data_IF_371391441493
#
_entry.id   IF_371391441493
#
_cell.length_a   1.000
_cell.length_b   1.000
_cell.length_c   1.000
_cell.angle_alpha   90.00
_cell.angle_beta   90.00
_cell.angle_gamma   90.00
#
_symmetry.space_group_name_H-M   'P 1'
#
loop_
_entity.id
_entity.type
_entity.pdbx_description
1 polymer ?
#
# COMPACT_ATOMS: atom_id res chain seq x y z
N UNK A 1 -14.90 58.09 -55.76
CA UNK A 1 -13.99 57.15 -55.74
C UNK A 1 -14.39 56.28 -54.89
N UNK A 2 -14.76 54.69 -54.70
CA UNK A 2 -15.28 54.11 -53.09
C UNK A 2 -14.25 53.14 -53.27
N UNK A 3 -12.88 52.96 -52.51
CA UNK A 3 -12.15 51.74 -52.51
C UNK A 3 -12.59 51.02 -51.02
N UNK A 4 -13.27 49.48 -51.45
CA UNK A 4 -13.45 48.54 -50.76
C UNK A 4 -12.52 48.08 -50.41
N UNK A 5 -11.68 48.07 -48.61
CA UNK A 5 -10.44 47.66 -48.27
C UNK A 5 -11.09 46.23 -47.53
N UNK A 6 -11.19 45.57 -47.95
CA UNK A 6 -11.83 44.25 -47.17
C UNK A 6 -10.45 43.56 -46.66
N UNK A 7 -10.07 43.85 -45.27
CA UNK A 7 -9.62 43.56 -44.78
C UNK A 7 -9.39 42.00 -44.27
N UNK A 8 -7.86 40.66 -44.99
CA UNK A 8 -7.65 39.64 -45.16
C UNK A 8 -7.38 39.61 -43.78
N UNK A 9 -8.43 39.35 -42.97
CA UNK A 9 -8.16 38.31 -41.26
C UNK A 9 -7.66 37.10 -41.80
N UNK A 10 -6.36 37.04 -42.47
CA UNK A 10 -5.56 35.74 -42.30
C UNK A 10 -5.16 34.84 -40.94
N UNK A 11 -6.37 34.20 -40.56
CA UNK A 11 -6.84 33.56 -39.37
C UNK A 11 -5.49 32.55 -39.62
N UNK A 12 -4.28 32.84 -39.21
CA UNK A 12 -3.08 31.65 -39.03
C UNK A 12 -3.44 30.40 -38.37
N UNK A 13 -4.38 29.36 -38.52
CA UNK A 13 -4.60 28.06 -37.71
C UNK A 13 -3.29 27.40 -37.02
N UNK A 14 -2.85 28.19 -36.24
CA UNK A 14 -1.49 27.58 -35.33
C UNK A 14 -1.71 26.32 -34.72
N UNK A 15 -2.33 25.55 -36.13
CA UNK A 15 -1.86 24.20 -34.90
C UNK A 15 -0.65 23.01 -35.03
N UNK A 16 -1.11 23.01 -33.67
CA UNK A 16 0.20 22.94 -33.25
C UNK A 16 0.37 21.46 -33.22
N UNK A 17 1.62 20.93 -33.80
CA UNK A 17 1.91 19.53 -34.41
C UNK A 17 2.36 19.00 -33.03
N UNK A 18 2.16 17.63 -33.07
CA UNK A 18 2.41 16.52 -32.05
C UNK A 18 4.02 16.49 -31.96
N UNK A 19 4.63 16.72 -30.79
CA UNK A 19 5.58 16.20 -30.52
C UNK A 19 5.93 14.71 -30.61
N UNK A 20 7.42 14.08 -31.29
CA UNK A 20 7.68 12.53 -31.03
C UNK A 20 7.67 11.98 -29.74
N UNK A 21 6.49 11.47 -28.98
CA UNK A 21 6.65 10.39 -27.72
C UNK A 21 6.95 8.97 -27.82
N UNK A 22 7.25 8.58 -29.40
CA UNK A 22 7.17 7.13 -29.14
C UNK A 22 8.61 6.20 -28.45
N UNK A 23 9.57 6.99 -28.11
CA UNK A 23 10.29 6.09 -27.51
C UNK A 23 10.23 6.14 -25.86
N UNK A 24 9.14 7.25 -25.56
CA UNK A 24 8.38 7.68 -24.08
C UNK A 24 7.53 6.58 -23.76
N UNK A 25 6.55 5.94 -24.85
CA UNK A 25 5.71 5.18 -24.70
C UNK A 25 5.90 4.09 -25.02
N UNK A 26 6.82 3.48 -25.73
CA UNK A 26 7.39 2.39 -25.72
C UNK A 26 7.94 1.76 -24.24
N UNK A 27 8.92 2.59 -23.79
CA UNK A 27 8.67 2.47 -22.31
C UNK A 27 8.05 2.18 -21.50
N UNK A 28 7.25 2.80 -21.63
CA UNK A 28 5.93 2.91 -20.16
C UNK A 28 5.35 2.14 -21.20
N UNK A 29 5.26 1.75 -22.02
CA UNK A 29 4.19 -0.26 -22.69
C UNK A 29 4.84 -0.85 -21.73
N UNK A 30 6.60 -1.47 -21.83
CA UNK A 30 7.23 -1.84 -21.00
C UNK A 30 6.90 -2.45 -20.09
N UNK A 31 6.79 -1.25 -19.62
CA UNK A 31 7.77 -0.94 -17.67
C UNK A 31 5.52 -1.50 -17.03
N UNK A 32 4.55 -0.74 -17.49
CA UNK A 32 3.64 -0.65 -17.30
C UNK A 32 3.00 -2.12 -17.66
N UNK A 33 3.13 -2.85 -18.48
CA UNK A 33 3.09 -4.05 -18.57
C UNK A 33 3.74 -5.27 -17.72
N UNK A 34 4.59 -4.84 -17.21
CA UNK A 34 5.48 -5.39 -16.25
C UNK A 34 4.82 -5.07 -14.97
N UNK A 35 4.42 -4.43 -14.57
CA UNK A 35 4.09 -3.68 -13.42
C UNK A 35 2.01 -4.42 -13.38
N UNK A 36 1.60 -4.83 -14.62
CA UNK A 36 0.06 -5.13 -14.60
C UNK A 36 0.62 -6.26 -14.27
N UNK A 37 1.54 -7.26 -15.04
CA UNK A 37 1.61 -9.08 -15.15
C UNK A 37 1.78 -9.10 -13.79
N UNK A 38 2.96 -8.20 -12.74
CA UNK A 38 3.48 -8.89 -11.64
C UNK A 38 2.53 -8.50 -10.73
N UNK A 39 2.22 -6.61 -10.55
CA UNK A 39 1.53 -6.41 -9.58
C UNK A 39 -0.01 -6.67 -8.90
N UNK A 40 -0.45 -6.86 -9.85
CA UNK A 40 -2.10 -7.50 -10.35
C UNK A 40 -2.32 -8.86 -9.23
N UNK A 41 -1.56 -9.86 -9.91
CA UNK A 41 -2.09 -11.23 -9.04
C UNK A 41 -1.14 -11.13 -7.83
N UNK A 42 0.48 -10.62 -7.92
CA UNK A 42 0.37 -10.36 -6.44
C UNK A 42 -0.24 -9.92 -5.04
N UNK A 43 -1.05 -8.49 -5.20
CA UNK A 43 -1.82 -7.83 -4.50
C UNK A 43 -3.29 -8.59 -4.33
N UNK A 44 -3.82 -9.12 -5.65
CA UNK A 44 -4.84 -10.08 -5.76
C UNK A 44 -4.55 -11.26 -4.51
N UNK A 45 -3.76 -11.69 -4.64
CA UNK A 45 -3.33 -13.20 -3.74
C UNK A 45 -2.93 -12.32 -2.33
N UNK A 46 -2.39 -11.09 -2.13
CA UNK A 46 -2.04 -10.72 -1.12
C UNK A 46 -3.89 -10.21 -0.36
N UNK A 47 -4.06 -9.16 -0.99
CA UNK A 47 -5.84 -9.24 -0.42
C UNK A 47 -6.40 -10.36 -0.11
N UNK A 48 -6.68 -11.22 -0.85
CA UNK A 48 -6.84 -12.70 -0.52
C UNK A 48 -6.74 -13.07 0.54
N UNK A 49 -5.50 -12.95 1.32
CA UNK A 49 -4.88 -13.64 2.04
C UNK A 49 -4.97 -12.85 3.68
N UNK A 50 -5.00 -11.58 3.52
CA UNK A 50 -5.57 -10.71 4.48
C UNK A 50 -7.18 -11.01 4.99
N UNK A 51 -7.92 -11.04 3.73
CA UNK A 51 -9.76 -11.39 4.10
C UNK A 51 -9.87 -12.45 4.91
N UNK A 52 -9.39 -13.19 4.02
CA UNK A 52 -10.16 -14.71 4.38
C UNK A 52 -8.89 -15.64 5.32
N UNK A 53 -7.54 -15.58 5.24
CA UNK A 53 -6.74 -15.92 6.28
C UNK A 53 -6.31 -15.43 7.34
N UNK A 54 -6.30 -14.15 7.60
CA UNK A 54 -6.02 -13.44 8.43
C UNK A 54 -7.30 -12.81 8.83
N UNK A 55 -8.25 -12.85 8.71
CA UNK A 55 -9.32 -11.92 8.90
C UNK A 55 -9.51 -10.43 9.70
N UNK A 56 -8.33 -9.76 9.25
CA UNK A 56 -8.13 -8.71 9.60
C UNK A 56 -8.06 -8.03 10.87
N UNK A 57 -7.95 -9.14 11.89
CA UNK A 57 -7.99 -8.39 13.37
C UNK A 57 -6.72 -7.72 13.82
N UNK A 58 -5.72 -7.43 13.17
CA UNK A 58 -4.41 -6.67 13.34
C UNK A 58 -4.26 -5.28 12.81
N UNK A 59 -3.58 -4.39 13.63
CA UNK A 59 -4.11 -2.89 12.91
C UNK A 59 -3.14 -3.20 11.76
N UNK A 60 -2.07 -3.61 11.64
CA UNK A 60 -1.03 -3.58 10.56
C UNK A 60 -1.92 -4.51 9.67
N UNK A 61 -2.91 -5.28 9.44
CA UNK A 61 -3.41 -6.30 8.80
C UNK A 61 -4.39 -5.27 8.15
N UNK A 62 -4.81 -4.16 9.22
CA UNK A 62 -5.73 -3.04 8.51
C UNK A 62 -4.85 -2.30 7.22
N UNK A 63 -4.14 -1.80 7.59
CA UNK A 63 -3.06 -0.65 6.81
C UNK A 63 -2.84 -1.58 5.56
N UNK A 64 -2.16 -3.17 5.49
CA UNK A 64 -2.03 -3.49 4.44
C UNK A 64 -3.21 -3.96 3.39
N UNK A 65 -4.27 -4.72 4.08
CA UNK A 65 -5.54 -4.18 3.41
C UNK A 65 -5.57 -3.26 2.33
N UNK A 66 -5.58 -2.18 2.74
CA UNK A 66 -5.98 -0.79 2.14
C UNK A 66 -4.51 -0.43 0.77
N UNK A 67 -3.43 -0.81 1.58
CA UNK A 67 -1.91 -0.79 0.46
C UNK A 67 -2.56 -1.55 -0.90
N UNK A 68 -3.10 -2.70 -0.52
CA UNK A 68 -3.40 -3.93 -1.43
C UNK A 68 -4.14 -3.55 -2.66
N UNK A 69 -5.27 -2.81 -1.64
CA UNK A 69 -6.52 -1.87 -2.34
C UNK A 69 -6.44 -0.84 -3.46
N UNK A 70 -5.63 -0.19 -2.58
CA UNK A 70 -4.40 1.18 -3.74
C UNK A 70 -3.91 0.30 -4.74
N UNK A 71 -3.14 -0.30 -4.51
CA UNK A 71 -2.62 -1.00 -5.54
C UNK A 71 -3.10 -1.48 -6.31
N UNK A 72 -4.24 -2.43 -6.32
CA UNK A 72 -5.14 -3.38 -7.34
C UNK A 72 -6.26 -1.69 -7.95
N UNK A 73 -6.08 -0.64 -7.25
CA UNK A 73 -7.14 0.47 -8.39
C UNK A 73 -6.25 0.72 -9.06
N UNK A 74 -4.92 0.57 -8.80
CA UNK A 74 -3.87 1.30 -9.73
C UNK A 74 -3.84 0.17 -10.95
N UNK A 75 -3.68 -1.08 -10.76
CA UNK A 75 -3.42 -1.75 -11.52
C UNK A 75 -4.23 -2.26 -12.48
N UNK A 76 -5.50 -1.94 -11.98
CA UNK A 76 -6.56 -2.28 -12.77
C UNK A 76 -7.42 -1.02 -13.84
N UNK A 77 -6.41 0.10 -13.50
CA UNK A 77 -6.43 1.32 -14.46
C UNK A 77 -4.93 1.48 -15.33
N UNK A 78 -4.01 0.46 -15.39
CA UNK A 78 -3.42 0.47 -16.44
C UNK A 78 -3.55 0.01 -17.97
N UNK A 79 -4.32 -1.07 -17.76
CA UNK A 79 -5.08 -1.48 -19.03
C UNK A 79 -5.06 -0.13 -20.35
N UNK A 80 -5.99 0.56 -19.40
CA UNK A 80 -6.30 2.00 -20.42
C UNK A 80 -5.17 2.87 -20.97
N UNK A 81 -4.18 3.14 -19.90
CA UNK A 81 -2.97 3.51 -20.41
C UNK A 81 -2.02 2.66 -21.33
N UNK A 82 -2.04 1.75 -21.15
CA UNK A 82 -1.59 0.90 -21.74
C UNK A 82 -1.75 0.83 -23.61
N UNK A 83 -3.04 1.09 -23.72
CA UNK A 83 -3.88 1.18 -25.25
C UNK A 83 -3.30 2.37 -25.54
N UNK A 84 -3.30 3.13 -24.33
CA UNK A 84 -3.06 5.15 -25.04
C UNK A 84 -1.52 4.44 -25.89
N UNK A 85 -0.85 4.02 -24.91
CA UNK A 85 0.86 4.24 -25.14
C UNK A 85 1.22 3.34 -26.11
N UNK A 86 0.21 1.99 -26.84
CA UNK A 86 -0.18 1.22 -27.79
C UNK A 86 -0.44 2.06 -28.93
N UNK A 87 -1.39 3.31 -29.11
CA UNK A 87 -2.10 3.28 -30.07
C UNK A 87 -1.41 4.85 -30.23
N UNK A 88 -0.31 5.86 -29.01
CA UNK A 88 -0.28 6.73 -29.77
C UNK A 88 -0.96 7.96 -29.70
N UNK A 89 -2.25 7.81 -29.42
CA UNK A 89 -3.22 8.72 -29.15
C UNK A 89 -4.36 8.22 -28.47
N UNK A 90 -5.16 9.16 -27.56
CA UNK A 90 -6.06 8.91 -26.64
C UNK A 90 -7.95 8.66 -27.20
N UNK A 91 -8.09 7.40 -27.54
CA UNK A 91 -9.44 7.19 -27.89
C UNK A 91 -10.41 7.22 -26.95
N UNK A 92 -10.65 7.47 -25.68
CA UNK A 92 -11.34 7.48 -25.15
C UNK A 92 -11.63 8.82 -24.77
N UNK A 93 -12.95 8.99 -23.78
CA UNK A 93 -13.48 10.13 -23.41
C UNK A 93 -12.69 10.68 -22.16
N UNK A 94 -12.88 11.95 -22.13
CA UNK A 94 -11.76 13.08 -21.56
C UNK A 94 -11.86 12.58 -19.71
N UNK A 95 -13.22 12.25 -19.53
CA UNK A 95 -13.73 11.50 -18.33
C UNK A 95 -12.26 10.17 -17.87
N UNK A 96 -11.87 9.50 -18.30
CA UNK A 96 -11.29 8.01 -18.73
C UNK A 96 -9.83 8.95 -18.23
N UNK A 97 -9.31 9.95 -18.95
CA UNK A 97 -8.30 10.69 -19.01
C UNK A 97 -7.86 10.75 -17.55
N UNK A 98 -9.07 11.83 -17.39
CA UNK A 98 -9.01 12.35 -15.82
C UNK A 98 -8.92 11.37 -14.66
N UNK A 99 -9.74 10.36 -14.46
CA UNK A 99 -10.02 9.25 -13.87
C UNK A 99 -8.44 8.55 -13.51
N UNK A 100 -8.16 8.45 -14.52
CA UNK A 100 -6.84 7.43 -14.44
C UNK A 100 -5.98 7.98 -13.86
N UNK A 101 -5.17 9.48 -14.33
CA UNK A 101 -5.16 10.32 -13.65
C UNK A 101 -4.98 10.28 -12.04
N UNK A 102 -6.12 10.82 -11.98
CA UNK A 102 -6.55 10.67 -10.37
C UNK A 102 -6.18 9.45 -9.65
N UNK A 103 -6.29 7.89 -10.07
CA UNK A 103 -6.20 6.98 -9.62
C UNK A 103 -4.71 6.54 -9.00
N UNK A 104 -3.73 6.70 -9.91
CA UNK A 104 -2.33 7.18 -10.07
C UNK A 104 -1.98 8.10 -8.97
N UNK A 105 -2.33 9.40 -8.34
CA UNK A 105 -2.31 9.79 -7.63
C UNK A 105 -2.51 9.83 -6.11
N UNK A 106 -3.69 8.49 -6.39
CA UNK A 106 -4.54 7.94 -4.68
C UNK A 106 -3.73 6.95 -4.76
N UNK A 107 -2.79 6.15 -5.66
CA UNK A 107 -1.94 5.17 -5.56
C UNK A 107 -0.72 5.61 -4.50
N UNK A 108 -0.06 6.90 -5.17
CA UNK A 108 1.01 7.18 -4.64
C UNK A 108 1.02 7.99 -3.28
N UNK A 109 -0.12 8.53 -3.31
CA UNK A 109 -0.32 9.66 -1.98
C UNK A 109 -0.98 8.31 -0.48
N UNK A 110 -1.59 7.30 -1.12
CA UNK A 110 -2.72 6.35 -0.03
C UNK A 110 -0.74 5.16 0.28
N UNK A 111 -0.13 4.82 -0.71
CA UNK A 111 0.77 4.12 -0.47
C UNK A 111 1.79 4.56 0.42
N UNK A 112 2.29 6.00 0.15
CA UNK A 112 3.22 6.94 1.03
C UNK A 112 2.49 6.87 2.76
N UNK A 113 1.20 7.51 2.73
CA UNK A 113 0.70 7.44 4.00
C UNK A 113 0.54 6.06 4.66
N UNK A 114 -0.18 5.10 4.01
CA UNK A 114 -0.15 3.31 4.68
C UNK A 114 1.37 3.05 4.47
N UNK A 115 2.33 2.92 4.30
CA UNK A 115 3.39 2.77 4.33
C UNK A 115 4.31 3.64 5.89
N UNK A 116 3.48 4.84 6.21
CA UNK A 116 4.19 5.59 7.34
C UNK A 116 3.55 5.20 8.58
N UNK A 117 1.58 4.58 8.40
CA UNK A 117 0.84 4.16 8.97
C UNK A 117 1.59 2.98 10.01
N UNK A 118 2.38 2.05 9.01
CA UNK A 118 2.78 0.85 8.88
C UNK A 118 3.89 1.14 10.23
N UNK A 119 4.92 1.74 9.75
CA UNK A 119 6.13 2.64 10.39
C UNK A 119 5.45 2.83 11.66
N UNK A 120 4.55 3.93 12.16
CA UNK A 120 4.45 4.52 13.01
C UNK A 120 3.40 3.59 14.33
N UNK A 121 2.98 2.41 13.28
CA UNK A 121 2.20 1.32 14.46
C UNK A 121 3.54 0.38 15.37
N UNK A 122 4.55 0.56 14.17
CA UNK A 122 5.89 -0.32 14.61
C UNK A 122 6.45 0.82 15.51
N UNK A 123 6.88 1.50 15.72
CA UNK A 123 7.22 2.95 16.36
C UNK A 123 6.70 2.20 17.59
N UNK A 124 4.87 2.82 17.43
CA UNK A 124 3.99 2.86 18.75
C UNK A 124 4.77 1.63 19.78
N UNK A 125 4.43 0.67 19.09
CA UNK A 125 4.48 -0.90 19.61
C UNK A 125 5.98 -1.38 20.53
N UNK A 126 7.03 -0.54 19.92
CA UNK A 126 8.41 -0.55 20.58
C UNK A 126 8.80 0.66 21.41
N UNK A 127 8.51 1.72 21.25
CA UNK A 127 9.02 2.82 22.22
C UNK A 127 7.76 3.23 23.08
N UNK A 128 6.33 2.85 22.55
CA UNK A 128 5.83 3.37 23.62
C UNK A 128 4.70 2.66 24.04
N UNK A 129 4.90 1.29 24.20
CA UNK A 129 3.93 0.21 24.31
C UNK A 129 2.84 0.49 24.62
N UNK A 130 2.87 1.10 26.39
CA UNK A 130 1.59 1.32 27.41
C UNK A 130 1.03 2.25 26.69
N UNK A 131 1.59 3.84 26.50
CA UNK A 131 0.84 4.81 26.30
C UNK A 131 0.22 5.19 25.11
N UNK A 132 0.59 4.46 23.90
CA UNK A 132 0.21 4.30 22.62
C UNK A 132 -0.95 3.65 22.22
N UNK A 133 -0.80 2.01 23.62
CA UNK A 133 -2.02 1.16 23.72
C UNK A 133 -2.97 1.34 23.05
N UNK A 134 -3.69 2.70 23.33
CA UNK A 134 -5.35 3.00 23.06
C UNK A 134 -5.31 2.95 21.44
N UNK A 135 -4.05 3.67 20.98
CA UNK A 135 -4.25 3.81 19.51
C UNK A 135 -4.06 2.86 18.86
N UNK A 136 -3.62 1.56 19.32
CA UNK A 136 -2.85 0.70 18.54
C UNK A 136 -4.17 -0.14 18.48
N UNK A 137 -5.69 0.16 18.21
CA UNK A 137 -7.16 -1.38 18.27
C UNK A 137 -7.41 -0.78 16.28
N UNK A 138 -7.85 -1.98 15.85
CA UNK A 138 -8.35 -2.29 14.95
C UNK A 138 -9.25 -1.29 14.21
N UNK A 139 -10.45 -0.86 15.58
CA UNK A 139 -11.30 -0.16 14.95
C UNK A 139 -10.95 1.67 15.02
N UNK A 140 -9.70 2.13 15.56
CA UNK A 140 -8.91 3.25 15.38
C UNK A 140 -8.24 3.33 13.82
N UNK A 141 -7.04 2.21 13.65
CA UNK A 141 -7.08 1.94 12.59
C UNK A 141 -7.98 2.12 10.59
N UNK A 142 -9.14 1.13 10.88
CA UNK A 142 -10.25 1.25 10.08
C UNK A 142 -10.88 3.19 10.01
N UNK A 143 -10.68 3.89 11.14
CA UNK A 143 -10.82 5.12 11.40
C UNK A 143 -9.79 5.78 10.56
N UNK A 144 -8.61 5.41 10.61
CA UNK A 144 -7.37 6.10 10.01
C UNK A 144 -7.62 6.03 8.82
N UNK A 145 -7.68 4.62 8.29
CA UNK A 145 -8.35 3.92 6.43
C UNK A 145 -9.12 5.09 6.12
N UNK A 146 -9.90 5.81 6.71
CA UNK A 146 -11.54 6.45 6.07
C UNK A 146 -10.80 7.64 5.63
N UNK A 147 -10.23 7.91 7.04
CA UNK A 147 -9.71 9.24 6.72
C UNK A 147 -8.89 9.73 5.31
N UNK A 148 -7.39 8.56 5.52
CA UNK A 148 -6.52 8.72 4.56
C UNK A 148 -7.74 8.77 3.05
N UNK A 149 -8.33 7.74 2.63
CA UNK A 149 -9.02 7.77 1.58
C UNK A 149 -10.09 8.62 1.36
N UNK A 150 -10.82 9.26 2.10
CA UNK A 150 -11.19 10.88 2.09
C UNK A 150 -9.91 11.80 1.56
N UNK A 151 -8.49 12.20 2.28
CA UNK A 151 -7.75 12.96 1.85
C UNK A 151 -7.24 12.20 0.42
N UNK A 152 -6.91 11.29 -0.12
CA UNK A 152 -6.52 11.77 -1.01
C UNK A 152 -7.43 11.18 -2.48
N UNK A 153 -8.89 11.18 -1.97
CA UNK A 153 -10.08 11.35 -2.76
C UNK A 153 -9.85 13.19 -3.27
N UNK A 154 -9.86 14.13 -1.79
CA UNK A 154 -9.39 15.47 -1.95
C UNK A 154 -8.72 15.58 -3.13
N UNK A 155 -7.23 15.31 -2.99
CA UNK A 155 -6.08 15.01 -3.69
C UNK A 155 -6.15 14.63 -4.72
N UNK A 156 -6.63 13.78 -5.37
CA UNK A 156 -7.00 13.68 -6.81
C UNK A 156 -8.00 14.34 -7.73
N UNK A 157 -8.54 15.26 -7.51
CA UNK A 157 -9.16 16.38 -7.92
C UNK A 157 -8.57 17.38 -8.31
N UNK A 158 -7.15 18.18 -8.43
CA UNK A 158 -6.08 18.47 -8.64
C UNK A 158 -5.72 17.58 -9.83
N UNK A 159 -5.06 16.26 -9.86
CA UNK A 159 -4.77 14.94 -10.59
C UNK A 159 -6.27 15.16 -12.01
N UNK A 160 -7.11 14.95 -11.69
CA UNK A 160 -8.11 14.82 -12.83
C UNK A 160 -8.25 15.92 -13.37
N UNK A 161 -8.21 17.33 -13.16
CA UNK A 161 -8.32 18.32 -13.56
C UNK A 161 -6.85 19.15 -14.35
N UNK A 162 -5.80 18.42 -14.38
CA UNK A 162 -4.39 18.57 -14.83
C UNK A 162 -4.37 17.84 -15.99
N UNK A 163 -4.90 16.31 -15.84
CA UNK A 163 -4.84 15.03 -16.73
C UNK A 163 -5.95 15.40 -17.60
N UNK A 164 -6.24 16.26 -18.01
CA UNK A 164 -6.57 16.89 -19.37
C UNK A 164 -6.75 16.45 -20.97
N UNK A 165 -6.73 15.60 -21.69
CA UNK A 165 -6.25 15.45 -23.27
C UNK A 165 -5.92 16.97 -23.92
N UNK A 166 -4.83 16.96 -24.26
CA UNK A 166 -4.52 17.91 -25.41
C UNK A 166 -4.32 17.80 -26.57
N UNK A 167 -4.84 18.62 -27.37
CA UNK A 167 -5.23 18.28 -28.99
C UNK A 167 -3.69 18.77 -29.66
N UNK A 168 -3.70 18.14 -30.88
CA UNK A 168 -2.60 18.18 -31.48
C UNK A 168 -2.50 17.86 -33.16
N UNK A 169 -1.80 17.84 -34.11
CA UNK A 169 -1.89 17.64 -35.43
C UNK A 169 -0.88 16.75 -35.67
N UNK A 170 -1.30 15.31 -36.24
CA UNK A 170 -0.14 14.66 -37.31
C UNK A 170 -0.47 14.73 -38.66
N UNK A 171 0.20 14.67 -39.84
CA UNK A 171 0.24 14.70 -40.79
C UNK A 171 -1.30 14.19 -41.43
N UNK A 172 -1.37 13.02 -40.80
CA UNK A 172 -2.85 12.58 -41.13
C UNK A 172 -4.08 12.75 -40.71
N UNK A 173 -3.84 13.69 -39.59
CA UNK A 173 -5.04 14.69 -38.80
C UNK A 173 -4.60 15.18 -36.86
N UNK A 174 -5.89 15.83 -36.79
CA UNK A 174 -5.59 16.27 -35.75
C UNK A 174 -6.19 14.74 -34.32
N UNK A 175 -5.51 15.03 -33.38
CA UNK A 175 -5.38 13.35 -32.34
C UNK A 175 -5.54 14.29 -30.88
N UNK A 176 -5.70 13.61 -30.06
CA UNK A 176 -5.65 13.61 -28.63
C UNK A 176 -4.87 12.86 -28.48
N UNK A 177 -3.76 13.45 -27.16
CA UNK A 177 -2.87 12.75 -25.70
C UNK A 177 -3.41 13.60 -24.61
N UNK A 178 -3.10 12.21 -23.83
CA UNK A 178 -3.26 12.22 -22.58
C UNK A 178 -1.61 12.14 -21.93
N UNK A 179 -1.91 12.64 -21.03
CA UNK A 179 -0.87 12.45 -19.71
C UNK A 179 0.58 13.34 -20.09
N UNK A 180 0.78 13.84 -21.52
CA UNK A 180 2.25 14.39 -21.85
C UNK A 180 1.91 15.67 -21.59
N UNK A 181 1.16 16.63 -21.64
CA UNK A 181 1.05 17.75 -21.04
C UNK A 181 0.20 18.19 -19.71
N UNK A 182 0.66 18.61 -19.15
CA UNK A 182 -0.08 19.04 -17.75
C UNK A 182 -0.32 20.53 -18.24
N UNK A 183 -1.39 20.59 -18.17
CA UNK A 183 -2.45 21.84 -18.58
C UNK A 183 -2.19 23.13 -17.66
N UNK A 184 -2.04 24.43 -18.13
CA UNK A 184 -1.69 25.31 -17.35
C UNK A 184 -2.22 26.05 -16.51
N UNK A 185 -3.64 25.11 -16.23
CA UNK A 185 -4.50 25.40 -14.85
C UNK A 185 -3.57 25.07 -13.61
N UNK A 186 -3.04 24.02 -13.76
CA UNK A 186 -2.06 24.12 -12.25
C UNK A 186 -1.33 24.95 -11.70
N UNK A 187 -0.61 25.65 -12.39
CA UNK A 187 0.14 27.01 -12.18
C UNK A 187 -0.91 28.20 -12.54
N UNK A 188 -1.85 28.37 -12.99
CA UNK A 188 -3.02 29.38 -12.76
C UNK A 188 -3.61 29.44 -11.58
N UNK A 189 -3.00 30.10 -10.42
CA UNK A 189 -3.72 30.73 -9.22
C UNK A 189 -3.81 29.35 -8.33
N UNK A 190 -5.74 28.91 -8.13
CA UNK A 190 -5.92 28.20 -7.28
C UNK A 190 -5.97 26.91 -7.19
N UNK A 191 -5.05 26.27 -8.05
CA UNK A 191 -4.72 24.59 -8.22
C UNK A 191 -3.23 24.29 -7.46
N UNK A 192 -2.44 25.79 -8.02
CA UNK A 192 -1.02 25.43 -6.80
C UNK A 192 -0.87 25.13 -5.46
N UNK A 193 -1.55 26.10 -4.85
CA UNK A 193 -1.50 25.75 -2.76
C UNK A 193 -2.30 24.64 -2.83
N UNK A 194 -3.03 23.48 -3.79
CA UNK A 194 -3.79 22.13 -3.22
C UNK A 194 -3.00 21.48 -3.80
N UNK A 195 -1.90 21.44 -4.88
CA UNK A 195 -1.31 20.47 -5.12
C UNK A 195 0.63 20.57 -4.32
N UNK A 196 0.94 21.98 -3.55
CA UNK A 196 1.68 22.13 -2.59
C UNK A 196 1.34 21.21 -1.03
N UNK A 197 0.10 21.74 -0.97
CA UNK A 197 -0.47 21.05 0.27
C UNK A 197 -0.79 19.47 0.28
N UNK A 198 -1.12 18.72 -1.03
CA UNK A 198 -1.10 17.66 -1.41
C UNK A 198 0.78 17.00 -1.35
N UNK A 199 1.47 17.54 -1.67
CA UNK A 199 3.11 17.02 -1.58
C UNK A 199 3.75 17.36 -0.25
N UNK A 200 2.76 18.27 0.73
CA UNK A 200 2.99 18.63 2.17
C UNK A 200 2.37 17.29 2.40
N UNK A 201 1.29 17.03 2.42
CA UNK A 201 0.40 16.03 3.70
C UNK A 201 0.30 14.94 3.01
N UNK A 202 0.35 14.68 1.67
CA UNK A 202 0.71 13.20 0.94
C UNK A 202 1.90 12.50 0.65
N UNK A 203 3.20 13.49 1.08
CA UNK A 203 4.28 12.76 0.34
C UNK A 203 5.63 13.51 2.30
N UNK A 204 5.51 14.88 2.31
CA UNK A 204 6.18 15.04 3.38
C UNK A 204 6.65 15.04 4.21
N UNK A 205 4.82 14.97 5.24
CA UNK A 205 4.78 14.43 6.45
C UNK A 205 4.58 13.06 6.49
N UNK A 206 4.32 11.87 5.52
CA UNK A 206 5.07 10.18 5.47
C UNK A 206 6.09 10.49 5.43
N UNK A 207 7.16 11.29 4.80
CA UNK A 207 8.49 10.88 4.43
C UNK A 207 9.30 11.74 5.89
N UNK A 208 8.38 12.21 7.15
CA UNK A 208 8.75 12.89 8.35
C UNK A 208 8.96 11.92 9.19
N UNK A 209 7.68 11.39 9.48
CA UNK A 209 7.09 10.65 10.28
C UNK A 209 7.86 9.51 10.57
N UNK A 210 8.11 8.34 8.98
CA UNK A 210 8.64 7.30 8.49
C UNK A 210 10.33 7.45 9.14
N UNK A 211 10.94 8.60 8.77
CA UNK A 211 12.30 8.98 8.82
C UNK A 211 12.43 9.05 10.56
N UNK A 212 11.62 9.92 11.18
CA UNK A 212 11.64 9.57 12.85
C UNK A 212 11.29 8.26 13.39
N UNK A 213 10.31 8.02 12.67
CA UNK A 213 9.52 6.65 13.59
C UNK A 213 10.84 5.36 13.49
N UNK A 214 11.38 5.09 12.53
CA UNK A 214 12.58 4.29 12.55
C UNK A 214 13.61 4.66 13.24
N UNK A 215 14.10 5.42 12.44
CA UNK A 215 15.35 6.11 13.87
C UNK A 215 15.28 5.97 14.69
N UNK A 216 14.15 6.18 15.69
CA UNK A 216 13.84 6.31 17.19
C UNK A 216 13.55 4.76 17.35
N UNK A 217 13.34 4.06 16.62
CA UNK A 217 13.06 1.93 16.81
C UNK A 217 14.39 1.68 16.85
N UNK A 218 15.25 2.56 15.57
CA UNK A 218 16.52 1.90 15.52
C UNK A 218 17.61 1.93 16.80
N UNK A 219 17.49 3.45 17.31
CA UNK A 219 17.99 4.04 18.84
C UNK A 219 17.40 3.05 19.79
N UNK A 220 16.31 2.53 19.93
CA UNK A 220 15.77 1.77 20.91
C UNK A 220 15.78 -0.03 21.26
N UNK A 221 16.21 -0.15 19.77
CA UNK A 221 16.63 -1.34 19.48
C UNK A 221 18.35 -1.79 19.26
N UNK A 222 18.91 -0.50 19.79
CA UNK A 222 20.51 -1.19 19.50
C UNK A 222 21.05 -0.77 20.96
N UNK A 223 20.01 -0.62 22.04
CA UNK A 223 20.72 -0.16 23.53
C UNK A 223 21.16 -2.01 23.83
N UNK A 224 22.02 -1.76 24.97
CA UNK A 224 22.87 -3.38 24.93
C UNK A 224 21.53 -4.22 25.97
N UNK A 225 20.93 -3.74 26.55
CA UNK A 225 19.53 -4.80 27.53
C UNK A 225 18.61 -5.42 26.70
N UNK A 226 18.56 -4.93 25.58
CA UNK A 226 17.92 -5.47 24.26
C UNK A 226 18.26 -6.88 23.43
N UNK A 227 17.41 -7.99 24.40
CA UNK A 227 17.46 -9.25 23.85
C UNK A 227 17.55 -9.10 22.27
N UNK A 228 18.15 -10.00 21.27
CA UNK A 228 17.88 -10.24 19.98
C UNK A 228 17.15 -11.56 19.69
N UNK A 229 15.74 -10.81 19.97
CA UNK A 229 14.95 -11.73 19.79
C UNK A 229 14.58 -11.36 18.14
N UNK A 230 13.76 -13.13 17.34
CA UNK A 230 13.33 -12.93 15.87
C UNK A 230 13.02 -11.99 15.81
N UNK A 231 12.11 -11.55 16.70
CA UNK A 231 10.21 -10.43 16.84
C UNK A 231 11.37 -9.14 16.15
N UNK A 232 12.66 -8.52 16.87
CA UNK A 232 13.05 -7.42 16.50
C UNK A 232 13.30 -7.38 15.72
N UNK A 233 14.51 -8.70 15.28
CA UNK A 233 15.09 -8.30 13.13
C UNK A 233 13.82 -8.31 12.64
N UNK A 234 12.68 -9.13 12.56
CA UNK A 234 11.80 -9.15 11.59
C UNK A 234 11.03 -7.12 11.65
N UNK A 235 10.92 -6.88 12.65
CA UNK A 235 10.30 -5.21 12.83
C UNK A 235 11.60 -4.61 11.91
N UNK A 236 13.39 -5.15 12.35
CA UNK A 236 13.94 -3.92 11.86
C UNK A 236 13.79 -4.33 9.74
N UNK A 237 13.51 -5.34 9.58
CA UNK A 237 13.51 -5.43 8.28
C UNK A 237 12.53 -5.52 7.38
N UNK A 238 10.95 -5.25 8.52
CA UNK A 238 9.91 -4.25 7.72
C UNK A 238 10.11 -2.44 7.49
N UNK A 239 10.66 -2.13 8.44
CA UNK A 239 11.18 -0.88 8.71
C UNK A 239 12.29 -0.37 7.22
N UNK A 240 13.16 -1.33 7.22
CA UNK A 240 14.16 -0.75 6.16
C UNK A 240 13.48 -1.46 4.77
N UNK A 241 12.34 -2.05 4.47
CA UNK A 241 12.07 -2.51 3.50
C UNK A 241 10.66 -1.39 3.35
N UNK A 242 10.07 -0.79 3.98
CA UNK A 242 9.26 0.18 3.94
C UNK A 242 10.22 1.32 3.63
N UNK A 243 11.16 1.59 4.02
CA UNK A 243 12.04 2.82 3.59
C UNK A 243 12.23 3.07 2.68
N UNK A 244 13.06 1.82 2.27
CA UNK A 244 13.61 1.25 0.76
C UNK A 244 12.52 1.69 -0.44
N UNK A 245 11.33 1.45 0.03
CA UNK A 245 10.14 1.15 -1.37
C UNK A 245 10.21 2.82 -1.48
N UNK A 246 9.69 3.74 -0.17
CA UNK A 246 9.38 5.01 -0.14
C UNK A 246 10.59 5.86 -1.20
N UNK A 247 11.69 5.41 -0.68
CA UNK A 247 13.24 6.36 -1.08
C UNK A 247 13.42 6.01 -2.49
N UNK A 248 13.12 4.53 -2.90
CA UNK A 248 12.85 4.73 -4.45
C UNK A 248 12.18 4.61 -5.32
N UNK A 249 10.94 4.58 -4.75
CA UNK A 249 9.81 4.63 -5.59
C UNK A 249 9.31 6.17 -5.54
N UNK A 250 8.93 6.85 -4.61
CA UNK A 250 8.03 7.86 -4.58
C UNK A 250 9.24 9.15 -4.03
N UNK A 251 10.05 9.49 -3.42
CA UNK A 251 11.55 10.50 -2.85
C UNK A 251 11.63 11.37 -4.54
N UNK A 252 12.05 10.28 -5.73
CA UNK A 252 12.32 10.68 -7.16
C UNK A 252 11.79 11.52 -7.89
N UNK A 253 10.03 10.87 -8.27
CA UNK A 253 8.77 10.94 -8.61
C UNK A 253 8.65 12.76 -7.82
N UNK A 254 8.42 12.76 -6.40
CA UNK A 254 7.45 13.94 -5.64
C UNK A 254 9.05 15.06 -5.43
N UNK A 255 10.36 14.63 -5.86
CA UNK A 255 11.07 15.49 -5.77
C UNK A 255 10.95 16.10 -7.54
N UNK A 256 11.24 15.62 -8.26
CA UNK A 256 10.96 15.97 -9.64
C UNK A 256 10.26 16.75 -10.11
N UNK A 257 9.03 16.26 -9.33
CA UNK A 257 7.55 17.01 -9.61
C UNK A 257 7.54 18.42 -8.95
N UNK A 258 8.40 18.74 -7.93
CA UNK A 258 8.27 19.83 -6.96
C UNK A 258 9.39 20.59 -7.88
N UNK A 259 10.26 20.05 -8.27
CA UNK A 259 11.22 20.71 -9.31
C UNK A 259 10.46 21.80 -10.27
N UNK A 260 9.97 20.46 -11.30
CA UNK A 260 9.46 21.18 -12.52
C UNK A 260 7.80 21.96 -11.71
N UNK A 261 7.82 21.89 -10.78
CA UNK A 261 7.10 22.75 -9.97
C UNK A 261 7.60 24.44 -10.13
N UNK A 262 8.16 24.85 -9.11
CA UNK A 262 9.12 25.50 -9.02
C UNK A 262 9.41 26.46 -11.03
N UNK A 263 9.85 25.50 -11.82
CA UNK A 263 10.08 26.02 -13.08
C UNK A 263 9.16 26.49 -13.64
N UNK A 264 7.86 25.91 -13.80
CA UNK A 264 6.63 25.98 -13.91
C UNK A 264 6.06 27.51 -13.88
N UNK A 265 6.30 27.57 -12.86
CA UNK A 265 5.46 28.76 -11.89
C UNK A 265 6.43 29.92 -11.41
N UNK A 266 7.63 29.74 -12.42
CA UNK A 266 8.17 31.16 -12.76
C UNK A 266 9.32 31.43 -11.38
N UNK A 267 9.39 30.81 -10.46
CA UNK A 267 9.89 30.82 -9.35
C UNK A 267 10.90 30.61 -9.53
N UNK A 268 11.68 29.85 -9.98
CA UNK A 268 13.30 29.62 -10.78
C UNK A 268 13.10 29.86 -12.00
N UNK A 269 14.24 30.85 -12.68
CA UNK A 269 13.96 31.38 -14.00
C UNK A 269 15.22 29.85 -14.57
N UNK A 270 14.65 29.70 -15.79
CA UNK A 270 15.44 28.52 -16.45
C UNK A 270 15.20 28.70 -18.13
N UNK A 271 16.02 28.02 -18.62
CA UNK A 271 15.61 27.78 -20.43
C UNK A 271 14.30 26.94 -20.70
N UNK A 272 13.89 27.09 -21.80
CA UNK A 272 12.98 25.40 -21.92
C UNK A 272 13.79 24.53 -22.33
N UNK A 273 14.65 24.29 -22.90
CA UNK A 273 15.72 23.35 -22.61
C UNK A 273 15.68 22.55 -21.49
N UNK A 274 16.19 23.47 -20.27
CA UNK A 274 16.21 22.94 -18.96
C UNK A 274 14.35 22.22 -18.32
N UNK A 275 13.67 23.41 -18.55
CA UNK A 275 12.12 22.80 -18.62
C UNK A 275 11.95 21.47 -18.97
N UNK A 276 12.11 21.14 -20.45
CA UNK A 276 11.83 19.91 -21.28
C UNK A 276 13.04 18.71 -20.45
N UNK A 277 13.78 19.01 -20.51
CA UNK A 277 15.11 18.07 -19.48
C UNK A 277 14.33 17.54 -18.31
N UNK A 278 13.62 18.20 -17.07
CA UNK A 278 12.88 17.56 -16.29
C UNK A 278 11.98 16.91 -16.77
N UNK A 279 10.82 17.56 -17.24
CA UNK A 279 10.04 16.70 -17.95
C UNK A 279 10.18 15.49 -18.58
N UNK A 280 11.04 15.24 -19.09
CA UNK A 280 11.86 13.47 -19.73
C UNK A 280 12.26 13.39 -18.61
N UNK A 281 12.68 13.88 -16.99
CA UNK A 281 13.25 12.96 -16.15
C UNK A 281 11.66 12.71 -15.22
N UNK A 282 10.88 13.33 -15.02
CA UNK A 282 9.84 13.00 -14.65
C UNK A 282 8.97 12.31 -14.92
N UNK A 283 8.53 12.17 -16.81
CA UNK A 283 8.52 10.81 -17.18
C UNK A 283 9.07 9.91 -17.05
N UNK A 284 10.44 9.30 -16.66
CA UNK A 284 11.12 8.43 -16.03
C UNK A 284 10.73 7.96 -14.69
N UNK A 285 10.65 9.04 -13.68
CA UNK A 285 10.07 9.05 -12.33
C UNK A 285 8.85 8.54 -12.49
N UNK A 286 7.56 8.47 -13.03
CA UNK A 286 6.36 8.09 -12.74
C UNK A 286 6.50 6.63 -12.88
N UNK A 287 7.47 5.94 -13.77
CA UNK A 287 7.45 4.91 -13.85
C UNK A 287 7.63 3.76 -12.60
N UNK A 288 8.79 4.84 -12.22
CA UNK A 288 9.23 4.31 -11.20
C UNK A 288 8.46 4.34 -9.45
N UNK A 289 7.66 5.51 -9.41
CA UNK A 289 6.33 5.37 -8.93
C UNK A 289 5.57 4.43 -9.22
N UNK A 290 5.27 3.87 -10.51
CA UNK A 290 4.05 3.30 -10.68
C UNK A 290 4.62 1.76 -10.42
N UNK A 291 6.17 1.64 -10.27
CA UNK A 291 6.78 0.39 -9.84
C UNK A 291 6.20 -0.22 -7.96
N UNK A 292 5.95 0.48 -7.52
CA UNK A 292 5.43 0.25 -5.90
C UNK A 292 5.11 -0.70 -5.85
N UNK A 293 3.72 -1.38 -6.32
CA UNK A 293 2.73 -2.16 -6.66
C UNK A 293 3.16 -3.11 -6.69
N UNK A 294 4.74 -3.65 -7.15
CA UNK A 294 5.34 -4.86 -7.16
C UNK A 294 6.20 -4.93 -5.92
N UNK A 295 6.73 -3.83 -5.53
CA UNK A 295 7.17 -4.11 -4.28
C UNK A 295 6.65 -4.31 -2.86
N UNK A 296 5.85 -3.64 -2.54
CA UNK A 296 4.58 -3.71 -1.74
C UNK A 296 4.48 -4.99 -0.76
N UNK A 297 4.33 -6.12 -2.18
CA UNK A 297 4.31 -7.56 -1.69
C UNK A 297 5.77 -8.18 -0.98
N UNK A 298 6.45 -7.23 -0.66
CA UNK A 298 8.06 -7.43 -0.06
C UNK A 298 7.26 -6.77 1.73
N UNK A 299 6.82 -6.22 1.96
CA UNK A 299 6.00 -5.05 2.64
C UNK A 299 5.30 -6.53 3.63
N UNK A 300 4.30 -7.21 2.93
CA UNK A 300 3.17 -7.80 3.29
C UNK A 300 4.22 -9.48 4.05
N UNK A 301 5.49 -10.12 2.88
CA UNK A 301 6.25 -11.14 3.12
C UNK A 301 7.11 -10.68 4.73
N UNK A 302 7.53 -9.40 5.17
CA UNK A 302 8.17 -9.32 5.86
C UNK A 302 7.20 -8.90 7.11
N UNK A 303 6.11 -8.51 7.34
CA UNK A 303 5.41 -8.04 8.16
C UNK A 303 4.39 -9.71 8.76
N UNK A 304 4.20 -10.28 8.03
CA UNK A 304 2.99 -11.27 8.22
C UNK A 304 3.58 -12.41 8.38
N UNK A 305 3.62 -13.61 9.23
CA UNK A 305 3.88 -14.40 9.42
C UNK A 305 2.93 -15.74 8.96
N UNK A 306 1.51 -15.23 9.07
CA UNK A 306 0.40 -16.19 8.44
C UNK A 306 0.65 -15.99 7.17
N UNK A 307 1.09 -14.78 6.00
CA UNK A 307 1.23 -14.60 4.56
C UNK A 307 2.27 -15.75 4.73
N UNK A 308 3.32 -15.45 4.89
CA UNK A 308 4.53 -16.14 4.73
C UNK A 308 4.37 -18.15 5.36
N UNK A 309 3.31 -18.20 5.89
CA UNK A 309 2.56 -19.58 5.81
C UNK A 309 1.88 -20.00 5.20
N UNK A 310 0.83 -19.01 4.56
CA UNK A 310 0.12 -19.58 3.15
C UNK A 310 -0.04 -19.18 2.18
N UNK A 311 1.67 -18.60 2.11
CA UNK A 311 2.62 -18.75 0.45
C UNK A 311 3.04 -20.44 0.89
N UNK A 312 3.88 -21.07 1.68
CA UNK A 312 4.53 -22.05 1.78
C UNK A 312 3.56 -23.37 1.77
N UNK A 313 2.23 -23.30 2.25
CA UNK A 313 1.01 -24.29 2.19
C UNK A 313 0.61 -23.75 0.91
N UNK A 314 0.53 -22.99 -0.17
CA UNK A 314 0.34 -23.26 -1.47
C UNK A 314 1.20 -23.76 -2.60
N UNK A 315 2.89 -23.64 -1.95
CA UNK A 315 3.74 -24.23 -2.85
C UNK A 315 4.12 -25.28 -2.28
N UNK A 316 3.50 -25.86 -1.40
CA UNK A 316 3.69 -27.60 -0.75
C UNK A 316 2.66 -28.17 -2.14
N UNK A 317 3.11 -29.33 -2.88
CA UNK A 317 2.76 -30.08 -3.76
C UNK A 317 1.82 -31.04 -3.23
N UNK A 318 0.50 -30.73 -3.47
CA UNK A 318 -0.95 -31.63 -3.16
C UNK A 318 -0.93 -33.23 -2.51
N UNK A 319 0.22 -33.33 -2.92
CA UNK A 319 0.35 -35.00 -2.83
C UNK A 319 1.26 -35.63 -1.42
N UNK A 320 1.33 -34.54 -0.81
CA UNK A 320 2.07 -34.87 0.74
C UNK A 320 0.64 -34.92 1.95
N UNK A 321 -0.15 -34.09 1.29
CA UNK A 321 -1.23 -33.00 2.12
C UNK A 321 -2.03 -34.86 2.49
N UNK A 322 -2.38 -35.79 1.51
CA UNK A 322 -3.03 -36.55 1.24
C UNK A 322 -2.43 -37.85 2.27
N UNK A 323 -1.00 -38.20 2.11
CA UNK A 323 -0.57 -39.46 2.77
C UNK A 323 -0.35 -39.22 4.47
N UNK A 324 -0.38 -37.73 4.80
CA UNK A 324 -0.40 -37.44 6.16
C UNK A 324 -1.93 -38.22 7.05
N UNK A 325 -2.97 -37.93 6.24
CA UNK A 325 -4.13 -38.13 6.16
C UNK A 325 -4.38 -39.83 6.51
N UNK A 326 -3.92 -40.52 5.53
CA UNK A 326 -3.33 -41.64 5.47
C UNK A 326 -2.26 -42.60 6.51
N UNK A 327 -1.45 -41.91 6.86
CA UNK A 327 -0.41 -42.77 7.60
C UNK A 327 -1.33 -43.10 8.92
N UNK A 328 -1.65 -41.97 9.48
CA UNK A 328 -2.29 -41.99 10.99
C UNK A 328 -4.25 -43.23 10.82
N UNK A 329 -4.36 -43.65 9.55
CA UNK A 329 -5.25 -44.30 10.02
C UNK A 329 -5.25 -45.87 9.46
N UNK A 330 -3.50 -45.93 9.24
CA UNK A 330 -3.68 -47.77 9.17
C UNK A 330 -3.28 -48.22 10.39
N UNK A 331 -2.92 -47.42 11.69
CA UNK A 331 -1.66 -47.91 12.94
C UNK A 331 -2.92 -47.77 13.99
N UNK A 332 -4.09 -47.91 14.02
CA UNK A 332 -5.51 -48.29 15.30
C UNK A 332 -6.44 -48.99 14.43
N UNK A 333 -5.71 -50.34 13.60
CA UNK A 333 -6.48 -51.61 13.25
C UNK A 333 -5.64 -53.01 13.42
N UNK A 334 -4.88 -53.08 14.45
CA UNK A 334 -4.84 -54.31 14.65
C UNK A 334 -5.15 -54.45 16.18
N UNK A 335 -6.02 -55.67 16.85
CA UNK A 335 -6.45 -55.69 17.95
C UNK A 335 -5.93 -57.40 18.37
N UNK A 336 -5.30 -57.85 18.91
CA UNK A 336 -5.03 -59.00 19.15
C UNK A 336 -6.57 -59.89 19.93
N UNK A 337 -7.11 -60.75 19.87
CA UNK A 337 -8.09 -61.74 19.69
C UNK A 337 -7.32 -62.92 20.84
N UNK A 338 -7.42 -62.28 22.30
CA UNK A 338 -7.62 -63.30 23.65
C UNK A 338 -8.41 -64.10 24.60
N UNK A 339 -8.12 -64.82 24.86
CA UNK A 339 -9.95 -65.03 25.42
C UNK A 339 -9.95 -65.49 27.07
N UNK A 340 -11.70 -65.77 27.02
CA UNK A 340 -12.09 -65.71 28.51
C UNK A 340 -11.71 -66.50 28.86
N UNK A 341 -11.74 -66.95 30.67
CA UNK A 341 -11.82 -67.89 31.06
C UNK A 341 -11.66 -67.55 33.25
N UNK A 342 -12.09 -67.76 33.73
CA UNK A 342 -12.71 -67.42 35.14
C UNK A 342 -11.91 -68.00 36.38
N UNK A 343 -11.37 -67.53 37.36
CA UNK A 343 -11.94 -67.95 39.00
C UNK A 343 -11.58 -66.56 39.85
N UNK A 344 -12.04 -67.35 40.76
CA UNK A 344 -12.25 -66.35 42.38
C UNK A 344 -11.72 -67.23 43.35
N UNK A 345 -11.38 -66.18 44.66
CA UNK A 345 -10.92 -65.55 45.35
C UNK A 345 -9.61 -65.50 46.29
N UNK A 346 -8.83 -64.47 46.46
CA UNK A 346 -8.45 -64.25 47.71
C UNK A 346 -8.00 -63.56 48.17
N UNK A 347 -7.83 -62.15 49.12
CA UNK A 347 -7.50 -61.23 49.38
C UNK A 347 -8.39 -60.67 50.99
N UNK A 348 -7.79 -61.62 52.56
CA UNK A 348 -8.21 -60.93 53.65
C UNK A 348 -7.70 -59.86 54.13
N UNK A 349 -8.62 -59.17 55.01
CA UNK A 349 -8.46 -58.22 56.26
C UNK A 349 -7.45 -57.27 55.62
N UNK A 350 -8.17 -55.81 56.34
CA UNK A 350 -8.79 -55.41 57.75
C UNK A 350 -9.87 -54.34 57.52
N UNK A 351 -10.61 -54.60 58.57
CA UNK A 351 -12.24 -53.72 58.64
C UNK A 351 -12.11 -52.61 60.07
N UNK A 352 -12.98 -51.68 60.07
CA UNK A 352 -13.14 -51.22 61.30
C UNK A 352 -12.81 -49.52 60.77
N UNK A 353 -13.13 -48.42 61.42
CA UNK A 353 -14.68 -48.48 61.40
C UNK A 353 -15.18 -46.32 60.96
N UNK A 354 -16.40 -45.88 60.73
CA UNK A 354 -16.96 -44.87 60.99
C UNK A 354 -17.69 -44.79 62.14
N UNK A 355 -18.19 -43.72 62.60
CA UNK A 355 -18.97 -42.93 61.13
C UNK A 355 -19.34 -40.89 61.82
N UNK A 356 -20.15 -40.47 61.25
CA UNK A 356 -21.41 -39.46 61.62
C UNK A 356 -20.71 -37.92 61.67
N UNK A 357 -21.56 -37.13 60.70
CA UNK A 357 -21.34 -36.24 60.12
C UNK A 357 -22.30 -34.94 61.36
N UNK A 358 -22.73 -33.98 61.08
CA UNK A 358 -22.09 -32.93 61.26
C UNK A 358 -22.77 -31.52 62.38
N UNK A 359 -22.33 -29.88 62.17
CA UNK A 359 -23.05 -28.72 62.16
C UNK A 359 -21.99 -27.46 62.07
N UNK A 360 -22.98 -26.57 61.47
CA UNK A 360 -22.25 -25.33 61.29
C UNK A 360 -22.34 -23.83 62.75
N UNK A 361 -22.26 -22.69 62.09
CA UNK A 361 -20.63 -21.72 62.03
C UNK A 361 -21.25 -20.66 62.88
N UNK A 362 -20.31 -19.25 63.00
CA UNK A 362 -20.17 -18.46 63.35
C UNK A 362 -18.60 -18.15 64.26
N UNK A 363 -17.70 -16.93 64.13
CA UNK A 363 -18.10 -15.47 64.50
C UNK A 363 -17.46 -14.45 64.24
N UNK A 364 -17.96 -13.42 64.23
CA UNK A 364 -18.11 -11.87 63.51
C UNK A 364 -17.44 -11.08 63.90
N UNK A 365 -16.54 -10.15 63.34
CA UNK A 365 -16.27 -9.01 63.64
C UNK A 365 -15.39 -8.31 64.44
N UNK A 366 -14.53 -7.45 65.17
CA UNK A 366 -14.61 -5.83 64.18
C UNK A 366 -13.94 -5.72 63.10
N UNK A 367 -13.62 -4.32 62.05
CA UNK A 367 -14.17 -3.04 62.28
C UNK A 367 -13.46 -2.10 62.75
N UNK A 368 -12.35 -1.09 62.17
CA UNK A 368 -12.09 0.23 62.20
C UNK A 368 -11.01 0.40 61.34
N UNK A 369 -10.39 1.58 60.57
CA UNK A 369 -11.49 2.94 60.86
C UNK A 369 -11.02 3.93 59.62
N UNK A 370 -11.19 5.23 59.08
CA UNK A 370 -10.98 6.09 58.37
C UNK A 370 -9.57 6.65 58.40
N UNK A 371 -9.12 6.71 56.67
CA UNK A 371 -8.52 7.69 56.38
C UNK A 371 -8.66 7.85 54.54
#
# INVERSE_FOLDING_TARGET
MLTNSTANTNITNNSVQCPDYRHTHHLHMVVYSLVLAAGLPLNVLALWVFLRALRVHSVVSVYMCNLAASDLLFSLSLPVRLSYYALHYWPFPDLLCQIAGAIFQMNMYGSCIFLALINVDRYAAIVHPLRLRHLRRPRVARRLCLGVWALILVFAVPAARVHRPSRCRYDDGEVRLCFESFSNELWKGRLLPLVLLAEALGFLLPLVAMVYSSVRVFWTLARPDATRSHRRRKTVRLLLVNLFIFLMCFLPYNSTLAVYGLLRGQLVVASEAARDQVRGVLMVMVLLAGANCVLDPLVYYFSAEGFRNTLRGLGTPLRIRTLATNGARKTLAERPTETTDNTIPDATSQALLGPSYPQTPFIQFPQDSAL
#
